data_IF_680460006519
#
_entry.id   IF_680460006519
#
_cell.length_a   1.000
_cell.length_b   1.000
_cell.length_c   1.000
_cell.angle_alpha   90.00
_cell.angle_beta   90.00
_cell.angle_gamma   90.00
#
_symmetry.space_group_name_H-M   'P 1'
#
loop_
_entity.id
_entity.type
_entity.pdbx_description
1 polymer ?
#
# COMPACT_ATOMS: atom_id res chain seq x y z
N UNK A 1 47.35 3.24 -8.14
CA UNK A 1 46.57 4.82 -7.92
C UNK A 1 47.86 5.64 -7.95
N UNK A 2 47.01 6.83 -8.73
CA UNK A 2 47.76 8.22 -8.91
C UNK A 2 47.91 8.88 -7.58
N UNK A 3 48.22 10.07 -7.06
CA UNK A 3 48.32 10.52 -5.72
C UNK A 3 46.87 11.14 -5.95
N UNK A 4 46.46 11.69 -6.66
CA UNK A 4 44.95 12.49 -7.06
C UNK A 4 43.67 12.08 -7.37
N UNK A 5 43.97 10.89 -7.36
CA UNK A 5 43.33 9.73 -7.16
C UNK A 5 43.16 8.82 -5.90
N UNK A 6 43.86 9.03 -5.15
CA UNK A 6 44.19 8.70 -3.85
C UNK A 6 43.36 9.33 -2.85
N UNK A 7 43.60 10.64 -3.31
CA UNK A 7 43.47 12.01 -2.31
C UNK A 7 41.73 11.81 -3.10
N UNK A 8 40.89 11.75 -4.05
CA UNK A 8 39.76 12.10 -4.31
C UNK A 8 39.07 10.00 -4.34
N UNK A 9 39.57 9.66 -3.85
CA UNK A 9 39.00 8.57 -2.87
C UNK A 9 38.55 8.16 -2.02
N UNK A 10 39.86 8.92 -0.91
CA UNK A 10 39.77 9.36 0.23
C UNK A 10 38.42 10.52 0.58
N UNK A 11 38.12 11.37 0.13
CA UNK A 11 37.25 12.25 0.48
C UNK A 11 36.29 11.74 -0.04
N UNK A 12 35.58 10.82 -1.19
CA UNK A 12 34.57 10.42 -1.49
C UNK A 12 34.68 8.92 -0.35
N UNK A 13 35.22 8.54 0.80
CA UNK A 13 35.18 7.14 1.55
C UNK A 13 34.65 7.97 2.60
N UNK A 14 35.67 9.12 3.18
CA UNK A 14 35.10 10.05 4.67
C UNK A 14 33.93 10.72 4.36
N UNK A 15 33.62 10.76 3.22
CA UNK A 15 31.99 11.69 3.07
C UNK A 15 31.19 10.54 3.22
N UNK A 16 31.34 8.99 3.00
CA UNK A 16 30.13 8.16 3.38
C UNK A 16 29.31 8.05 4.63
N UNK A 17 27.84 8.01 4.95
CA UNK A 17 27.74 7.65 5.87
C UNK A 17 27.82 6.25 6.14
N UNK A 18 28.15 5.69 7.40
CA UNK A 18 27.95 4.16 7.41
C UNK A 18 27.16 4.21 8.43
N UNK A 19 26.30 2.82 7.74
CA UNK A 19 24.85 1.94 8.15
C UNK A 19 25.12 0.59 9.13
N UNK A 20 23.85 0.07 8.78
CA UNK A 20 24.55 -1.63 9.36
C UNK A 20 25.60 -2.04 9.02
N UNK A 21 25.63 -2.12 7.75
CA UNK A 21 26.77 -2.68 6.73
C UNK A 21 27.29 -2.33 5.10
N UNK A 22 26.68 -1.24 5.21
CA UNK A 22 26.71 0.05 4.02
C UNK A 22 27.20 0.99 4.55
N UNK A 23 28.59 1.63 3.26
CA UNK A 23 28.62 2.79 3.62
C UNK A 23 28.12 3.78 2.28
N UNK A 24 27.14 4.46 2.90
CA UNK A 24 26.38 5.02 1.89
C UNK A 24 27.01 6.52 0.97
N UNK A 25 27.14 6.42 0.32
CA UNK A 25 27.55 7.62 -0.82
C UNK A 25 26.83 8.43 -1.54
N UNK A 26 26.06 9.44 -1.44
CA UNK A 26 25.23 10.70 -2.20
C UNK A 26 26.25 11.06 -3.62
N UNK A 27 26.21 10.90 -4.87
CA UNK A 27 27.47 11.46 -5.59
C UNK A 27 26.97 12.60 -6.26
N UNK A 28 25.78 12.81 -6.00
CA UNK A 28 24.80 14.13 -6.66
C UNK A 28 25.06 15.32 -5.74
N UNK A 29 25.02 15.12 -4.23
CA UNK A 29 25.63 15.70 -3.39
C UNK A 29 26.90 16.29 -3.12
N UNK A 30 27.79 15.00 -2.99
CA UNK A 30 28.86 15.33 -3.18
C UNK A 30 29.19 16.12 -4.11
N UNK A 31 29.36 15.80 -5.22
CA UNK A 31 29.83 16.12 -6.63
C UNK A 31 29.59 18.08 -6.05
N UNK A 32 28.27 18.43 -5.76
CA UNK A 32 28.43 19.87 -5.35
C UNK A 32 29.31 20.36 -4.55
N UNK A 33 29.75 19.42 -3.58
CA UNK A 33 30.72 19.91 -2.28
C UNK A 33 32.01 19.99 -2.64
N UNK A 34 32.10 18.86 -3.65
CA UNK A 34 34.34 18.77 -3.89
C UNK A 34 33.99 19.95 -5.28
N UNK A 35 33.08 20.38 -6.00
CA UNK A 35 33.06 21.35 -7.19
C UNK A 35 33.92 19.80 -7.89
N UNK A 36 33.57 18.59 -8.16
CA UNK A 36 33.63 17.90 -9.22
C UNK A 36 32.23 17.46 -10.19
N UNK A 37 32.79 16.99 -11.11
CA UNK A 37 31.53 16.15 -12.30
C UNK A 37 30.88 14.43 -11.01
N UNK A 38 29.27 14.88 -10.65
CA UNK A 38 28.89 13.69 -10.17
C UNK A 38 29.90 12.31 -11.14
N UNK A 39 29.89 12.21 -12.69
CA UNK A 39 30.39 11.06 -13.03
C UNK A 39 32.13 10.60 -12.97
N UNK A 40 32.53 11.44 -12.40
CA UNK A 40 34.18 11.20 -11.94
C UNK A 40 34.09 10.47 -10.34
N UNK A 41 32.75 11.08 -9.80
CA UNK A 41 32.84 10.16 -8.17
C UNK A 41 32.49 8.93 -8.69
N UNK A 42 31.91 8.64 -9.86
CA UNK A 42 30.84 7.19 -10.00
C UNK A 42 31.93 6.62 -10.58
N UNK A 43 32.54 7.02 -11.63
CA UNK A 43 33.86 6.34 -12.26
C UNK A 43 34.94 5.74 -11.07
N UNK A 44 35.34 6.51 -10.17
CA UNK A 44 36.38 6.25 -9.18
C UNK A 44 35.62 5.30 -8.74
N UNK A 45 34.40 4.92 -8.16
CA UNK A 45 33.79 4.05 -7.28
C UNK A 45 33.71 2.73 -8.30
N UNK A 46 33.75 3.22 -9.47
CA UNK A 46 33.40 1.52 -10.65
C UNK A 46 34.68 0.92 -10.51
N UNK A 47 35.62 2.17 -10.51
CA UNK A 47 37.23 1.47 -10.68
C UNK A 47 37.46 0.88 -9.65
N UNK A 48 37.51 1.16 -8.62
CA UNK A 48 37.40 0.38 -6.89
C UNK A 48 36.72 -0.89 -6.99
N UNK A 49 35.29 -1.01 -7.64
CA UNK A 49 34.66 -2.25 -7.32
C UNK A 49 34.98 -2.87 -8.51
N UNK A 50 35.82 -2.36 -9.99
CA UNK A 50 36.68 -3.30 -11.13
C UNK A 50 37.20 -4.06 -10.67
N UNK A 51 38.32 -3.42 -9.53
CA UNK A 51 39.34 -3.84 -9.21
C UNK A 51 39.22 -4.54 -8.18
N UNK A 52 38.18 -5.18 -7.31
CA UNK A 52 37.50 -5.94 -7.00
C UNK A 52 37.69 -5.09 -5.12
N UNK A 53 37.86 -4.38 -4.69
CA UNK A 53 38.58 -3.72 -3.64
C UNK A 53 36.92 -3.89 -2.56
N UNK A 54 36.25 -3.12 -3.88
CA UNK A 54 34.49 -2.62 -3.49
C UNK A 54 33.75 -3.55 -3.75
N UNK A 55 32.42 -3.86 -3.38
CA UNK A 55 31.01 -4.04 -3.57
C UNK A 55 30.35 -2.80 -3.76
N UNK A 56 29.76 -2.40 -4.59
CA UNK A 56 28.75 -1.25 -5.03
C UNK A 56 27.10 -1.68 -5.18
N UNK A 57 26.71 -1.37 -4.55
CA UNK A 57 24.97 -1.25 -4.49
C UNK A 57 24.19 0.09 -4.75
N UNK A 58 23.52 -0.34 -5.77
CA UNK A 58 22.71 0.98 -6.40
C UNK A 58 21.47 1.05 -5.11
N UNK A 59 21.40 2.03 -4.81
CA UNK A 59 20.01 1.91 -3.51
C UNK A 59 19.30 3.64 -3.44
N UNK A 60 17.70 3.68 -3.66
CA UNK A 60 17.14 4.72 -3.25
C UNK A 60 17.59 5.65 -5.14
N UNK A 61 17.67 5.24 -5.94
CA UNK A 61 17.08 5.82 -7.11
C UNK A 61 15.68 6.27 -7.08
N UNK A 62 15.59 7.61 -7.11
CA UNK A 62 14.21 7.82 -7.44
C UNK A 62 14.07 8.94 -8.14
N UNK A 63 13.38 8.35 -9.42
CA UNK A 63 12.76 9.58 -10.47
C UNK A 63 12.25 10.59 -10.13
N UNK A 64 12.99 11.86 -9.84
CA UNK A 64 12.62 13.48 -9.81
C UNK A 64 11.67 13.92 -10.89
N UNK A 65 10.76 13.72 -10.29
CA UNK A 65 9.62 14.41 -11.17
C UNK A 65 9.66 15.75 -11.52
N UNK A 66 9.58 16.32 -12.05
CA UNK A 66 9.47 18.08 -12.44
C UNK A 66 7.98 18.45 -12.67
N UNK A 67 6.99 19.12 -11.51
CA UNK A 67 5.81 19.63 -12.15
C UNK A 67 5.61 20.46 -12.93
N UNK A 68 4.96 19.60 -14.41
CA UNK A 68 4.72 20.62 -15.70
C UNK A 68 3.32 21.45 -15.58
N UNK A 69 2.72 21.64 -14.43
CA UNK A 69 1.54 22.18 -14.66
C UNK A 69 1.33 22.60 -12.73
N UNK A 70 1.49 23.36 -12.62
CA UNK A 70 0.50 23.82 -10.67
C UNK A 70 -0.57 23.28 -10.78
N UNK A 71 -0.76 22.24 -9.65
CA UNK A 71 -2.07 21.41 -8.85
C UNK A 71 -3.25 22.13 -9.21
N UNK A 72 -3.45 23.28 -9.06
CA UNK A 72 -4.48 24.38 -8.86
C UNK A 72 -4.96 24.47 -7.73
N UNK A 73 -6.49 24.74 -7.15
CA UNK A 73 -6.87 24.57 -6.43
C UNK A 73 -6.36 22.87 -5.59
N UNK A 74 -6.18 23.11 -4.47
CA UNK A 74 -5.55 21.65 -3.36
C UNK A 74 -6.98 21.12 -3.66
N UNK A 75 -7.69 21.88 -2.48
CA UNK A 75 -9.38 20.67 -2.33
C UNK A 75 -9.67 20.62 -3.35
N UNK A 76 -10.12 20.63 -4.73
CA UNK A 76 -10.51 20.05 -5.72
C UNK A 76 -9.82 19.11 -6.18
N UNK A 77 -8.63 19.28 -6.19
CA UNK A 77 -7.90 17.90 -6.54
C UNK A 77 -7.64 16.81 -5.41
N UNK A 78 -7.76 17.34 -3.92
CA UNK A 78 -8.36 16.26 -2.82
C UNK A 78 -9.40 15.52 -2.85
N UNK A 79 -10.54 16.13 -4.05
CA UNK A 79 -11.63 15.80 -3.71
C UNK A 79 -11.98 14.79 -5.11
N UNK A 80 -10.92 15.17 -5.80
CA UNK A 80 -11.17 14.44 -7.40
C UNK A 80 -10.51 13.13 -7.06
N UNK A 81 -9.57 13.05 -6.24
CA UNK A 81 -8.74 12.09 -5.99
C UNK A 81 -9.60 10.95 -4.85
N UNK A 82 -10.31 11.24 -3.77
CA UNK A 82 -10.97 10.64 -3.18
C UNK A 82 -11.74 10.00 -3.55
N UNK A 83 -12.66 10.70 -4.72
CA UNK A 83 -13.50 10.02 -5.17
C UNK A 83 -13.55 9.09 -6.51
N UNK A 84 -12.05 9.30 -7.03
CA UNK A 84 -11.38 7.79 -7.78
C UNK A 84 -10.75 6.50 -6.83
N UNK A 85 -10.34 6.86 -6.05
CA UNK A 85 -9.97 6.16 -5.02
C UNK A 85 -11.58 5.02 -4.18
N UNK A 86 -12.76 5.95 -3.88
CA UNK A 86 -13.89 5.18 -3.45
C UNK A 86 -14.67 4.40 -4.58
N UNK A 87 -14.40 5.50 -6.30
CA UNK A 87 -15.17 4.64 -7.38
C UNK A 87 -14.21 3.07 -7.10
N UNK A 88 -12.92 3.19 -7.28
CA UNK A 88 -11.95 2.32 -6.80
C UNK A 88 -12.33 1.17 -6.27
N UNK A 89 -12.44 1.55 -5.08
CA UNK A 89 -12.87 0.49 -4.20
C UNK A 89 -13.99 -0.29 -4.50
N UNK A 90 -15.02 0.68 -4.50
CA UNK A 90 -16.78 -0.15 -5.64
C UNK A 90 -15.94 -1.21 -6.20
N UNK A 91 -15.47 -0.86 -7.02
CA UNK A 91 -15.38 -2.08 -8.37
C UNK A 91 -14.63 -3.02 -7.92
N UNK A 92 -13.74 -2.81 -6.77
CA UNK A 92 -12.76 -4.16 -6.94
C UNK A 92 -13.91 -4.67 -5.76
N UNK A 93 -14.49 -4.39 -5.08
CA UNK A 93 -15.82 -4.79 -4.13
C UNK A 93 -16.94 -5.62 -4.95
N UNK A 94 -16.96 -5.26 -5.94
CA UNK A 94 -18.04 -5.12 -7.37
C UNK A 94 -17.42 -6.83 -7.81
N UNK A 95 -15.85 -6.74 -8.21
CA UNK A 95 -15.47 -7.98 -8.47
C UNK A 95 -15.07 -8.90 -7.64
N UNK A 96 -15.24 -9.12 -6.68
CA UNK A 96 -15.32 -9.77 -5.26
C UNK A 96 -16.57 -10.68 -5.22
N UNK A 97 -17.43 -9.88 -5.52
CA UNK A 97 -18.61 -10.24 -5.32
C UNK A 97 -19.01 -11.26 -6.61
N UNK A 98 -18.50 -10.84 -7.91
CA UNK A 98 -18.72 -11.48 -8.86
C UNK A 98 -17.88 -12.83 -8.69
N UNK A 99 -16.67 -13.22 -8.18
CA UNK A 99 -15.86 -14.41 -7.70
C UNK A 99 -17.06 -15.06 -7.00
N UNK A 100 -17.57 -14.73 -5.82
CA UNK A 100 -18.09 -15.33 -5.04
C UNK A 100 -19.45 -15.87 -5.40
N UNK A 101 -20.07 -15.10 -6.68
CA UNK A 101 -21.51 -15.46 -7.54
C UNK A 101 -21.24 -16.75 -8.20
N UNK A 102 -20.03 -16.76 -9.07
CA UNK A 102 -19.43 -17.62 -10.09
C UNK A 102 -19.45 -19.12 -8.79
N UNK A 103 -18.78 -19.24 -7.81
CA UNK A 103 -18.78 -20.29 -6.51
C UNK A 103 -20.09 -21.12 -6.76
N UNK A 104 -20.97 -19.99 -6.07
CA UNK A 104 -22.46 -20.47 -6.00
C UNK A 104 -23.43 -20.32 -7.51
N UNK A 105 -23.28 -20.02 -8.46
CA UNK A 105 -24.08 -20.10 -10.04
C UNK A 105 -24.54 -21.32 -10.08
N UNK A 106 -25.74 -21.43 -10.69
CA UNK A 106 -26.48 -22.59 -10.69
C UNK A 106 -26.34 -22.95 -12.45
N UNK A 107 -26.02 -21.97 -13.15
CA UNK A 107 -26.07 -22.27 -14.76
C UNK A 107 -24.81 -22.47 -15.36
N UNK A 108 -24.45 -22.81 -16.33
CA UNK A 108 -22.58 -22.57 -16.80
C UNK A 108 -21.76 -21.77 -16.52
N UNK A 109 -20.99 -22.44 -15.67
CA UNK A 109 -19.76 -21.94 -15.05
C UNK A 109 -18.66 -20.90 -16.04
N UNK A 110 -18.68 -21.83 -17.40
CA UNK A 110 -17.51 -21.16 -18.61
C UNK A 110 -18.83 -20.10 -19.41
N UNK A 111 -20.06 -20.13 -19.52
CA UNK A 111 -20.90 -18.59 -19.90
C UNK A 111 -20.73 -17.94 -19.02
N UNK A 112 -20.85 -18.20 -17.67
CA UNK A 112 -20.42 -17.21 -16.34
C UNK A 112 -19.39 -16.03 -16.36
N UNK A 113 -18.17 -16.73 -17.10
CA UNK A 113 -16.98 -16.62 -17.01
C UNK A 113 -16.34 -15.51 -18.62
N UNK A 114 -17.43 -15.99 -19.47
CA UNK A 114 -17.33 -15.44 -20.70
C UNK A 114 -17.65 -14.46 -20.99
N UNK A 115 -19.07 -14.21 -20.30
CA UNK A 115 -19.81 -12.90 -20.12
C UNK A 115 -18.64 -11.61 -19.31
N UNK A 116 -18.13 -12.16 -18.32
CA UNK A 116 -17.65 -11.42 -17.34
C UNK A 116 -16.24 -10.44 -18.61
N UNK A 117 -15.55 -11.47 -19.50
CA UNK A 117 -14.50 -10.70 -20.14
C UNK A 117 -15.27 -10.73 -22.08
N UNK A 118 -16.78 -9.89 -21.50
CA UNK A 118 -17.42 -9.51 -22.89
C UNK A 118 -17.96 -10.71 -23.89
N UNK A 119 -17.67 -12.11 -23.70
CA UNK A 119 -18.12 -13.01 -24.48
C UNK A 119 -19.63 -13.83 -24.11
N UNK A 120 -20.67 -13.66 -24.94
CA UNK A 120 -21.88 -14.74 -24.36
C UNK A 120 -22.04 -15.92 -25.36
N UNK A 121 -21.97 -16.87 -24.63
CA UNK A 121 -21.88 -18.06 -25.44
C UNK A 121 -23.94 -18.40 -25.31
N UNK A 122 -23.80 -18.88 -26.70
CA UNK A 122 -25.36 -18.94 -27.02
C UNK A 122 -25.92 -20.37 -26.86
N UNK A 123 -25.09 -21.05 -25.81
CA UNK A 123 -25.57 -22.33 -25.51
C UNK A 123 -24.73 -22.52 -24.03
N UNK A 124 -24.95 -23.27 -23.27
CA UNK A 124 -24.04 -24.12 -22.25
C UNK A 124 -22.95 -24.90 -22.91
N UNK A 125 -22.01 -24.79 -22.54
CA UNK A 125 -20.69 -25.57 -22.77
C UNK A 125 -20.58 -26.87 -23.09
N UNK A 126 -21.42 -27.49 -22.20
CA UNK A 126 -21.56 -29.03 -21.95
C UNK A 126 -20.64 -29.61 -20.89
N UNK A 127 -19.60 -28.98 -20.47
CA UNK A 127 -18.34 -29.42 -19.77
C UNK A 127 -17.76 -28.98 -18.61
N UNK A 128 -18.41 -27.99 -17.84
CA UNK A 128 -18.32 -27.59 -17.00
C UNK A 128 -19.38 -28.24 -15.27
N UNK A 129 -18.90 -28.01 -14.66
CA UNK A 129 -19.52 -29.02 -13.69
C UNK A 129 -20.87 -28.90 -13.20
N UNK A 130 -21.33 -27.97 -13.67
CA UNK A 130 -23.00 -27.40 -14.16
C UNK A 130 -23.91 -27.76 -14.90
N UNK A 131 -22.85 -28.05 -16.18
CA UNK A 131 -23.68 -28.33 -17.05
C UNK A 131 -23.06 -30.11 -16.89
N UNK A 132 -22.46 -30.60 -16.28
CA UNK A 132 -22.49 -32.14 -15.80
C UNK A 132 -23.30 -32.64 -14.77
N UNK A 133 -24.05 -31.70 -14.12
CA UNK A 133 -25.22 -31.99 -13.19
C UNK A 133 -24.40 -31.76 -12.01
N UNK A 134 -23.51 -31.35 -11.40
CA UNK A 134 -23.13 -31.37 -10.24
C UNK A 134 -23.30 -30.10 -9.42
N UNK A 135 -24.10 -29.75 -8.49
CA UNK A 135 -25.14 -28.91 -8.21
C UNK A 135 -24.18 -28.09 -7.60
N UNK A 136 -24.50 -26.93 -7.29
CA UNK A 136 -24.13 -25.35 -6.83
C UNK A 136 -23.96 -25.73 -5.17
N UNK A 137 -22.48 -25.12 -4.31
CA UNK A 137 -22.65 -24.78 -3.17
C UNK A 137 -22.82 -23.78 -2.91
N UNK A 138 -23.45 -23.39 -1.76
CA UNK A 138 -23.56 -21.81 -1.55
C UNK A 138 -22.81 -21.64 0.21
N UNK A 139 -21.25 -20.76 -0.11
CA UNK A 139 -20.75 -20.55 0.93
C UNK A 139 -21.51 -19.80 2.03
N UNK A 140 -21.65 -20.37 3.29
CA UNK A 140 -22.50 -19.52 4.16
C UNK A 140 -21.37 -18.59 4.97
N UNK A 141 -21.58 -17.33 4.93
CA UNK A 141 -21.40 -15.85 5.17
C UNK A 141 -21.47 -16.13 7.13
N UNK A 142 -20.49 -16.49 7.40
CA UNK A 142 -20.87 -16.11 9.44
C UNK A 142 -21.19 -15.17 9.99
N UNK A 143 -22.52 -15.28 10.50
CA UNK A 143 -22.98 -14.00 11.65
C UNK A 143 -21.69 -13.14 12.03
N UNK A 144 -21.68 -12.03 12.41
CA UNK A 144 -20.94 -11.02 12.60
C UNK A 144 -21.46 -10.99 14.38
N UNK A 145 -20.62 -11.22 15.26
CA UNK A 145 -20.89 -10.99 16.64
C UNK A 145 -21.74 -9.39 16.54
N UNK A 146 -22.41 -10.01 17.49
CA UNK A 146 -22.85 -7.98 18.36
C UNK A 146 -21.46 -7.53 19.42
N UNK A 147 -21.32 -6.02 18.64
CA UNK A 147 -20.31 -5.07 19.37
C UNK A 147 -21.28 -4.91 20.98
N UNK A 148 -20.25 -4.70 22.33
CA UNK A 148 -20.98 -5.13 23.47
C UNK A 148 -20.52 -3.21 23.71
N UNK A 149 -21.52 -2.74 24.54
CA UNK A 149 -21.41 -1.57 24.88
C UNK A 149 -20.14 -0.83 26.11
N UNK A 150 -19.44 -1.75 26.09
CA UNK A 150 -18.13 -1.35 26.72
C UNK A 150 -16.99 -1.40 25.83
N UNK A 151 -17.15 -1.88 24.64
CA UNK A 151 -16.45 -1.70 23.75
C UNK A 151 -16.56 -0.35 22.72
N UNK A 152 -18.12 -0.31 22.80
CA UNK A 152 -18.52 1.20 22.49
C UNK A 152 -18.19 2.58 23.06
N UNK A 153 -17.54 2.20 24.79
CA UNK A 153 -17.60 3.59 25.58
C UNK A 153 -15.96 3.41 25.89
N UNK A 154 -14.48 2.49 24.92
CA UNK A 154 -13.61 2.13 24.66
C UNK A 154 -13.57 3.14 23.32
N UNK A 155 -14.50 2.56 22.57
CA UNK A 155 -14.12 3.60 21.04
C UNK A 155 -14.28 5.19 21.56
N UNK A 156 -15.66 5.44 22.58
CA UNK A 156 -15.58 6.65 22.36
C UNK A 156 -14.32 7.70 23.35
N UNK A 157 -13.63 7.08 24.35
CA UNK A 157 -12.75 7.61 25.02
C UNK A 157 -11.33 7.59 24.08
N UNK A 158 -11.41 6.66 23.34
CA UNK A 158 -10.65 6.91 22.39
C UNK A 158 -10.24 8.28 21.10
N UNK A 159 -11.73 8.21 20.59
CA UNK A 159 -12.09 9.54 19.69
C UNK A 159 -11.97 10.85 20.74
N UNK A 160 -12.32 11.22 21.78
CA UNK A 160 -11.77 12.25 22.95
C UNK A 160 -10.49 12.22 22.96
N UNK A 161 -9.78 11.37 23.14
CA UNK A 161 -8.20 11.73 22.92
C UNK A 161 -7.42 12.26 21.67
N UNK A 162 -8.50 12.75 20.86
CA UNK A 162 -8.10 13.25 19.59
C UNK A 162 -7.01 13.55 18.68
N UNK A 163 -6.66 12.48 18.97
CA UNK A 163 -5.35 11.75 17.69
C UNK A 163 -6.22 12.13 16.08
N UNK A 164 -4.68 13.29 15.48
CA UNK A 164 -5.13 13.59 13.94
C UNK A 164 -4.99 12.30 13.43
N UNK A 165 -3.92 11.34 13.76
CA UNK A 165 -4.22 10.02 12.96
C UNK A 165 -5.55 9.37 13.12
N UNK A 166 -6.65 9.49 13.87
CA UNK A 166 -7.45 8.73 13.83
C UNK A 166 -8.69 9.69 13.48
N UNK A 167 -8.86 11.17 13.23
CA UNK A 167 -9.59 12.14 13.24
C UNK A 167 -10.84 11.66 11.61
N UNK A 168 -10.67 11.04 11.08
CA UNK A 168 -11.83 10.86 10.01
C UNK A 168 -12.12 9.26 10.71
N UNK A 169 -13.56 9.60 10.32
CA UNK A 169 -14.10 8.04 11.03
C UNK A 169 -13.58 6.95 10.32
N UNK A 170 -13.52 6.75 8.90
CA UNK A 170 -12.47 5.88 7.65
C UNK A 170 -11.20 5.54 8.63
N UNK A 171 -10.69 6.38 9.20
CA UNK A 171 -9.58 6.58 9.94
C UNK A 171 -9.08 5.80 11.39
N UNK A 172 -10.53 5.56 11.79
CA UNK A 172 -10.95 5.22 13.24
C UNK A 172 -10.83 3.94 12.89
N UNK A 173 -12.24 3.56 11.79
CA UNK A 173 -12.53 2.24 11.64
C UNK A 173 -11.42 1.52 10.93
N UNK A 174 -10.44 1.72 10.06
CA UNK A 174 -9.01 1.15 9.80
C UNK A 174 -8.18 0.72 11.24
N UNK A 175 -8.46 1.66 11.98
CA UNK A 175 -7.28 1.54 13.41
C UNK A 175 -8.17 0.05 14.62
N UNK A 176 -9.13 0.40 14.60
CA UNK A 176 -10.41 -0.58 15.07
C UNK A 176 -10.23 -1.88 14.64
N UNK A 177 -10.03 -1.93 12.77
CA UNK A 177 -9.92 -3.38 12.27
C UNK A 177 -8.49 -3.55 12.34
N UNK A 178 -8.20 -3.30 12.99
CA UNK A 178 -6.02 -3.35 13.14
C UNK A 178 -5.26 -3.08 11.37
N UNK A 179 -5.94 -2.15 10.99
CA UNK A 179 -5.10 -2.15 9.41
C UNK A 179 -4.44 -0.83 9.64
N UNK A 180 -3.08 -1.42 9.96
CA UNK A 180 -1.78 -0.13 10.32
C UNK A 180 -2.03 1.22 9.01
N UNK A 181 -2.00 2.02 9.13
CA UNK A 181 -1.88 3.22 8.29
C UNK A 181 -0.32 3.95 8.74
N UNK A 182 0.26 4.93 7.96
CA UNK A 182 1.09 5.80 8.04
C UNK A 182 1.13 6.33 9.13
N UNK A 183 0.13 6.99 9.23
CA UNK A 183 -0.65 8.16 10.28
C UNK A 183 -0.50 7.07 11.64
N UNK A 184 -0.89 6.34 11.87
CA UNK A 184 -1.43 5.42 12.93
C UNK A 184 -0.24 5.12 13.28
N UNK A 185 0.70 4.52 12.42
CA UNK A 185 1.93 4.26 12.89
C UNK A 185 3.17 5.22 13.38
N UNK A 186 3.13 6.10 12.52
CA UNK A 186 4.19 7.63 13.36
C UNK A 186 3.41 7.96 14.64
N UNK A 187 1.98 7.92 14.80
CA UNK A 187 1.73 8.32 16.27
C UNK A 187 1.59 6.91 17.27
N UNK A 188 2.42 6.17 16.94
CA UNK A 188 2.37 4.72 17.80
C UNK A 188 1.27 4.54 18.37
N UNK A 189 0.08 4.36 17.47
CA UNK A 189 -1.16 3.98 17.94
C UNK A 189 -1.49 2.56 17.81
N UNK A 190 -0.71 1.84 17.20
CA UNK A 190 -0.99 0.81 16.65
C UNK A 190 -0.53 -0.44 18.11
N UNK A 191 0.13 0.35 18.64
CA UNK A 191 0.28 -0.40 19.93
C UNK A 191 -0.95 -0.27 21.08
N UNK A 192 -1.96 0.78 20.96
CA UNK A 192 -3.10 0.89 22.03
C UNK A 192 -4.12 -0.27 21.92
N UNK A 193 -4.45 -0.70 23.18
CA UNK A 193 -5.10 -1.69 22.95
C UNK A 193 -6.56 -1.81 22.56
N UNK A 194 -7.40 -0.83 21.73
CA UNK A 194 -8.53 -0.31 20.79
C UNK A 194 -7.75 -0.60 19.41
N UNK A 195 -6.47 -0.72 19.35
CA UNK A 195 -6.04 -1.54 17.77
C UNK A 195 -6.66 -2.91 17.56
N UNK A 196 -7.26 -3.30 16.57
CA UNK A 196 -7.76 -4.58 16.24
C UNK A 196 -8.68 -4.73 16.95
N UNK A 197 -9.80 -3.53 17.73
CA UNK A 197 -10.67 -4.30 18.85
C UNK A 197 -11.92 -4.75 18.02
N UNK A 198 -12.40 -4.44 16.56
CA UNK A 198 -13.29 -4.57 15.66
C UNK A 198 -12.68 -5.84 14.51
N UNK A 199 -11.43 -6.74 14.60
CA UNK A 199 -11.14 -6.98 14.07
C UNK A 199 -11.35 -8.37 13.26
N UNK A 200 -12.57 -8.60 13.78
CA UNK A 200 -13.10 -9.79 13.38
C UNK A 200 -14.65 -9.14 12.80
N UNK A 201 -15.25 -8.05 12.85
CA UNK A 201 -16.74 -7.36 12.44
C UNK A 201 -15.80 -7.05 11.07
N UNK A 202 -17.30 -7.30 10.28
CA UNK A 202 -17.00 -6.09 8.38
C UNK A 202 -16.88 -4.94 8.58
N UNK A 203 -15.85 -4.60 7.71
CA UNK A 203 -15.53 -2.96 7.76
C UNK A 203 -16.43 -2.17 7.66
N UNK A 204 -17.39 -2.69 6.78
CA UNK A 204 -18.62 -1.20 7.01
C UNK A 204 -19.36 -1.34 8.22
N UNK A 205 -19.79 -2.11 8.59
CA UNK A 205 -20.38 -2.26 10.37
C UNK A 205 -19.19 -1.60 11.22
N UNK A 206 -18.48 -1.46 11.15
CA UNK A 206 -17.09 -1.00 11.92
C UNK A 206 -17.19 0.79 11.43
N UNK A 207 -17.11 0.96 10.32
CA UNK A 207 -17.41 2.33 9.73
C UNK A 207 -18.44 2.77 9.97
N UNK A 208 -19.25 1.89 9.85
CA UNK A 208 -21.16 2.78 10.58
C UNK A 208 -20.67 2.87 11.87
N UNK A 209 -19.95 2.24 12.71
CA UNK A 209 -19.93 2.52 14.22
C UNK A 209 -18.93 3.58 14.57
N UNK A 210 -17.78 3.89 13.31
CA UNK A 210 -16.87 4.94 13.53
C UNK A 210 -17.58 6.31 13.36
N UNK A 211 -18.74 6.40 11.80
CA UNK A 211 -19.39 7.48 11.95
C UNK A 211 -20.29 7.70 12.78
N UNK A 212 -20.80 7.37 13.85
CA UNK A 212 -21.65 7.44 15.12
C UNK A 212 -20.99 7.98 15.94
N UNK A 213 -19.87 8.11 16.16
CA UNK A 213 -19.38 8.20 17.38
C UNK A 213 -19.13 10.03 17.38
#
# INVERSE_FOLDING_TARGET
RAPAERKLLKQILDSGEMKRWWLYVYPTELAQQLGISRDKIVSALNGLQTAGDIMLSVSGVRHGYRMKKPPGDLAVLTESLVEKFLAREQADLDRLRQVLGLSAYRGCLTGYLTKHFGEKLDQPCGHCDRCRGVPAKTIKRPKPRRVKNDELTAVRALVDEKHAALNSPRQLARFLCGMASPAATRARLTRNDAFALFADLPFADVLAIAESQ
#
